data_IF_581834384429
#
_entry.id   IF_581834384429
#
_cell.length_a   1.000
_cell.length_b   1.000
_cell.length_c   1.000
_cell.angle_alpha   90.00
_cell.angle_beta   90.00
_cell.angle_gamma   90.00
#
_symmetry.space_group_name_H-M   'P 1'
#
loop_
_entity.id
_entity.type
_entity.pdbx_description
1 polymer ?
#
# COMPACT_ATOMS: atom_id res chain seq x y z
N UNK A 1 -3.42 2.21 -14.10
CA UNK A 1 -3.49 1.54 -13.01
C UNK A 1 -3.29 0.20 -13.23
N UNK A 2 -4.64 -0.42 -14.59
CA UNK A 2 -4.19 -1.72 -15.44
C UNK A 2 -2.98 -1.69 -15.39
N UNK A 3 -2.34 -3.01 -15.11
CA UNK A 3 -0.66 -3.51 -15.68
C UNK A 3 0.22 -2.59 -14.54
N UNK A 4 0.12 -1.83 -13.61
CA UNK A 4 0.44 -1.16 -12.64
C UNK A 4 0.36 -1.99 -11.25
N UNK A 5 -1.06 -2.45 -10.99
CA UNK A 5 -1.12 -2.84 -9.71
C UNK A 5 -2.01 -4.38 -9.78
N UNK A 6 -1.14 -5.22 -9.62
CA UNK A 6 -1.98 -6.94 -9.60
C UNK A 6 -3.45 -6.65 -9.68
N UNK A 7 -4.07 -7.68 -9.83
CA UNK A 7 -5.64 -8.27 -10.30
C UNK A 7 -6.31 -8.57 -8.54
N UNK A 8 -5.45 -8.78 -7.84
CA UNK A 8 -5.88 -9.34 -6.56
C UNK A 8 -6.15 -8.20 -5.96
N UNK A 9 -5.62 -6.73 -6.11
CA UNK A 9 -5.60 -5.73 -4.71
C UNK A 9 -6.87 -4.58 -5.30
N UNK A 10 -7.69 -4.75 -4.46
CA UNK A 10 -8.83 -4.43 -4.52
C UNK A 10 -9.45 -3.00 -3.58
N UNK A 11 -8.64 -2.88 -3.00
CA UNK A 11 -9.44 -1.23 -2.40
C UNK A 11 -8.14 0.14 -3.15
N UNK A 12 -9.06 1.15 -3.02
CA UNK A 12 -8.09 2.27 -3.40
C UNK A 12 -8.19 2.21 -5.10
N UNK A 13 -8.45 1.43 -5.79
CA UNK A 13 -8.67 1.08 -7.19
C UNK A 13 -9.26 1.46 -7.81
N UNK A 14 -9.63 2.60 -9.14
CA UNK A 14 -10.83 2.96 -9.92
C UNK A 14 -11.23 1.51 -10.24
N UNK A 15 -12.80 1.18 -10.00
CA UNK A 15 -13.51 0.69 -11.01
C UNK A 15 -13.34 -0.85 -10.05
N UNK A 16 -12.41 -1.10 -8.87
CA UNK A 16 -12.62 -2.17 -7.87
C UNK A 16 -12.98 -1.72 -6.58
N UNK A 17 -14.21 -2.64 -5.96
CA UNK A 17 -14.84 -2.34 -4.74
C UNK A 17 -14.12 -3.64 -3.46
N UNK A 18 -14.85 -2.75 -2.33
CA UNK A 18 -14.24 -3.69 -1.21
C UNK A 18 -14.55 -4.84 -0.96
N UNK A 19 -15.89 -5.13 -1.47
CA UNK A 19 -16.68 -6.47 -1.64
C UNK A 19 -15.36 -7.59 -2.23
N UNK A 20 -15.27 -6.77 -3.34
CA UNK A 20 -14.48 -8.39 -4.74
C UNK A 20 -13.52 -9.00 -3.73
N UNK A 21 -12.65 -8.17 -2.85
CA UNK A 21 -11.39 -8.93 -1.93
C UNK A 21 -11.76 -9.55 -1.53
N UNK A 22 -13.27 -9.39 -0.43
CA UNK A 22 -13.68 -10.43 0.43
C UNK A 22 -14.63 -11.49 -0.46
N UNK A 23 -15.17 -11.13 -1.58
CA UNK A 23 -15.37 -12.30 -2.23
C UNK A 23 -14.81 -13.39 -2.55
N UNK A 24 -13.37 -12.76 -3.25
CA UNK A 24 -12.47 -13.85 -3.64
C UNK A 24 -12.06 -14.43 -2.29
N UNK A 25 -11.87 -13.97 -1.28
CA UNK A 25 -11.13 -14.98 0.23
C UNK A 25 -12.37 -15.59 0.09
N UNK A 26 -13.93 -15.09 0.40
CA UNK A 26 -14.97 -16.32 0.50
C UNK A 26 -15.11 -17.53 -0.50
N UNK A 27 -14.46 -17.13 -1.38
CA UNK A 27 -14.79 -18.56 -2.29
C UNK A 27 -13.45 -19.13 -2.52
N UNK A 28 -12.16 -18.40 -2.14
CA UNK A 28 -11.22 -19.61 -2.11
C UNK A 28 -11.51 -20.60 -1.48
N UNK A 29 -11.77 -19.77 0.27
CA UNK A 29 -12.11 -20.56 1.46
C UNK A 29 -12.94 -21.92 1.05
N UNK A 30 -14.05 -21.79 0.57
CA UNK A 30 -14.65 -22.53 0.39
C UNK A 30 -14.48 -23.34 -0.79
N UNK A 31 -13.70 -23.05 -1.67
CA UNK A 31 -13.42 -24.14 -3.09
C UNK A 31 -12.06 -25.14 -2.26
N UNK A 32 -11.30 -24.39 -1.04
CA UNK A 32 -10.49 -25.18 -0.52
C UNK A 32 -10.97 -26.25 0.56
N UNK A 33 -12.16 -26.09 1.33
CA UNK A 33 -12.42 -26.69 1.97
C UNK A 33 -13.50 -27.95 0.94
N UNK A 34 -14.32 -27.53 0.38
CA UNK A 34 -14.57 -28.66 -0.84
C UNK A 34 -13.53 -29.30 -1.26
N UNK A 35 -12.61 -29.40 -1.77
CA UNK A 35 -11.69 -30.31 -2.67
C UNK A 35 -10.56 -30.57 -1.20
N UNK A 36 -10.95 -30.22 0.28
CA UNK A 36 -10.33 -30.84 1.09
C UNK A 36 -9.21 -30.90 1.02
N UNK A 37 -7.91 -29.41 0.79
CA UNK A 37 -6.91 -29.75 0.84
C UNK A 37 -6.37 -29.29 2.20
N UNK A 38 -5.19 -30.01 2.66
CA UNK A 38 -4.40 -29.36 3.90
C UNK A 38 -4.21 -28.27 3.41
N UNK A 39 -4.43 -26.84 4.33
CA UNK A 39 -4.41 -25.48 3.66
C UNK A 39 -3.89 -24.63 4.81
N UNK A 40 -2.88 -23.88 5.03
CA UNK A 40 -2.59 -22.75 5.56
C UNK A 40 -3.27 -21.05 5.36
N UNK A 41 -4.07 -20.95 6.29
CA UNK A 41 -4.00 -19.40 5.72
C UNK A 41 -3.58 -18.48 6.58
N UNK A 42 -2.89 -17.52 5.85
CA UNK A 42 -1.81 -16.39 6.81
C UNK A 42 -3.12 -15.05 6.40
N UNK A 43 -2.77 -14.16 7.81
CA UNK A 43 -3.13 -12.90 7.20
C UNK A 43 -2.33 -11.90 7.57
N UNK A 44 -1.83 -11.05 7.23
CA UNK A 44 -1.06 -10.07 7.61
C UNK A 44 -1.78 -8.89 7.26
N UNK A 45 -0.89 -7.83 8.41
CA UNK A 45 -1.90 -6.30 8.77
C UNK A 45 -0.43 -5.53 9.19
N UNK A 46 -0.50 -4.40 8.36
CA UNK A 46 0.55 -3.37 8.36
C UNK A 46 0.37 -2.65 9.59
N UNK A 47 1.32 -2.65 10.71
CA UNK A 47 1.38 -1.92 11.83
C UNK A 47 1.24 -0.03 11.47
N UNK A 48 0.98 0.23 11.44
CA UNK A 48 0.61 1.94 11.17
C UNK A 48 1.32 2.02 9.95
N UNK A 49 0.56 1.44 8.86
CA UNK A 49 0.73 1.56 7.65
C UNK A 49 1.03 2.71 6.86
N UNK A 50 0.71 3.42 6.85
CA UNK A 50 0.83 5.17 6.75
C UNK A 50 2.05 5.86 7.06
N UNK A 51 2.26 5.55 8.71
CA UNK A 51 3.10 6.14 9.05
C UNK A 51 4.71 5.41 9.16
N UNK A 52 4.73 4.72 8.64
CA UNK A 52 6.12 3.86 8.56
C UNK A 52 7.04 3.86 7.30
N UNK A 53 6.21 4.30 6.18
CA UNK A 53 6.45 4.33 5.22
C UNK A 53 7.74 5.23 4.76
N UNK A 54 9.70 4.43 4.11
CA UNK A 54 10.37 5.05 3.84
C UNK A 54 9.86 5.66 2.69
N UNK A 55 10.25 7.60 2.48
CA UNK A 55 10.12 8.40 1.51
C UNK A 55 11.05 7.33 -0.04
N UNK A 56 12.20 7.47 0.35
CA UNK A 56 13.22 6.74 -0.98
C UNK A 56 12.57 5.38 -1.30
N UNK A 57 11.98 4.85 -0.46
CA UNK A 57 11.29 3.19 -1.13
C UNK A 57 9.93 3.81 -1.73
N UNK A 58 9.24 4.85 -1.71
CA UNK A 58 8.19 5.53 -2.58
C UNK A 58 8.92 5.89 -3.90
N UNK A 59 10.28 6.30 -3.79
CA UNK A 59 10.90 7.36 -4.53
C UNK A 59 11.21 6.05 -5.80
N UNK A 60 11.52 5.19 -5.53
CA UNK A 60 12.55 3.67 -6.32
C UNK A 60 11.26 3.24 -6.92
N UNK A 61 9.90 2.94 -5.63
CA UNK A 61 8.89 2.51 -6.50
C UNK A 61 8.68 2.79 -7.48
N UNK A 62 8.71 4.15 -7.58
CA UNK A 62 7.69 4.98 -8.57
C UNK A 62 9.03 4.91 -9.77
N UNK A 63 10.40 4.77 -9.46
CA UNK A 63 11.01 4.90 -10.47
C UNK A 63 11.10 3.76 -11.09
N UNK A 64 11.17 2.30 -10.64
CA UNK A 64 11.05 1.63 -11.17
C UNK A 64 9.50 0.88 -12.01
N UNK A 65 8.69 1.70 -11.55
CA UNK A 65 7.39 1.59 -12.22
C UNK A 65 7.13 2.69 -13.46
N UNK A 66 8.34 3.03 -13.69
CA UNK A 66 8.72 3.90 -15.04
C UNK A 66 8.01 5.42 -15.25
N UNK A 67 7.68 6.10 -13.69
CA UNK A 67 7.45 7.55 -13.67
C UNK A 67 8.72 8.10 -13.34
N UNK A 68 8.31 9.61 -14.59
CA UNK A 68 9.62 10.75 -14.92
C UNK A 68 10.17 11.04 -13.76
N UNK A 69 11.27 11.35 -13.89
CA UNK A 69 11.52 12.47 -12.91
C UNK A 69 11.16 13.56 -12.28
N UNK A 70 10.46 14.37 -13.37
CA UNK A 70 9.64 15.32 -12.67
C UNK A 70 8.39 15.27 -11.61
N UNK A 71 7.43 13.99 -12.18
CA UNK A 71 6.32 13.19 -11.48
C UNK A 71 7.15 12.81 -10.12
N UNK A 72 8.12 11.93 -9.70
CA UNK A 72 8.92 11.92 -8.74
C UNK A 72 9.54 12.92 -7.77
N UNK A 73 10.00 14.06 -8.37
CA UNK A 73 10.54 15.75 -7.71
C UNK A 73 8.98 15.81 -7.15
N UNK A 74 7.74 15.80 -7.72
CA UNK A 74 6.54 16.70 -7.32
C UNK A 74 5.64 15.55 -6.23
N UNK A 75 6.10 14.37 -6.47
CA UNK A 75 5.61 13.61 -5.57
C UNK A 75 6.78 13.67 -4.04
N UNK A 76 8.34 13.80 -4.08
CA UNK A 76 9.18 13.71 -3.03
C UNK A 76 8.60 15.21 -2.09
N UNK A 77 8.19 16.50 -2.86
CA UNK A 77 8.12 17.81 -2.56
C UNK A 77 6.50 17.59 -1.44
N UNK A 78 5.71 16.78 -2.28
CA UNK A 78 4.59 17.01 -1.38
C UNK A 78 4.57 15.51 -0.31
N UNK A 79 5.29 15.01 0.11
CA UNK A 79 5.25 13.77 1.25
C UNK A 79 6.59 14.55 2.18
N UNK A 80 7.52 15.58 1.43
CA UNK A 80 9.04 15.86 2.30
C UNK A 80 8.57 17.18 3.06
N UNK A 81 7.79 18.10 2.45
CA UNK A 81 7.48 19.11 2.90
C UNK A 81 6.26 19.30 4.11
N UNK A 82 5.61 18.07 4.76
CA UNK A 82 4.91 17.85 5.32
C UNK A 82 5.41 18.06 7.08
N UNK A 83 4.64 18.71 7.48
CA UNK A 83 4.80 18.84 9.48
C UNK A 83 3.69 18.51 10.47
N UNK A 84 3.67 18.04 11.32
CA UNK A 84 2.46 17.59 12.21
C UNK A 84 2.88 18.38 13.34
N UNK A 85 1.69 18.49 13.94
CA UNK A 85 1.55 19.21 15.36
C UNK A 85 1.04 18.01 16.03
N UNK A 86 1.17 18.15 17.58
CA UNK A 86 0.40 16.84 18.10
C UNK A 86 -0.65 17.64 19.05
N UNK A 87 -2.37 17.55 19.40
CA UNK A 87 -2.82 18.32 20.08
C UNK A 87 -3.03 17.24 21.27
N UNK A 88 -2.44 18.30 22.66
CA UNK A 88 -2.58 18.35 24.00
C UNK A 88 -3.53 19.24 24.50
N UNK A 89 -4.61 18.42 24.69
CA UNK A 89 -5.77 19.11 25.50
C UNK A 89 -6.28 20.35 24.89
N UNK A 90 -6.27 19.65 23.29
CA UNK A 90 -7.20 20.80 22.90
C UNK A 90 -5.97 21.93 22.12
N UNK A 91 -4.76 22.07 22.13
CA UNK A 91 -4.05 22.87 22.00
C UNK A 91 -2.84 22.04 20.91
N UNK A 92 -2.46 22.52 20.02
CA UNK A 92 -1.44 22.09 19.20
C UNK A 92 0.18 22.32 19.52
N UNK A 93 0.86 21.02 19.45
CA UNK A 93 2.29 21.27 19.80
C UNK A 93 2.60 21.81 19.27
N UNK A 94 4.11 22.60 19.35
CA UNK A 94 5.60 22.80 18.38
C UNK A 94 5.32 22.01 17.16
N UNK A 95 5.25 22.35 15.98
CA UNK A 95 5.03 21.32 14.83
C UNK A 95 6.47 21.15 14.57
N UNK A 96 6.27 19.73 13.94
CA UNK A 96 7.59 19.18 13.66
C UNK A 96 7.48 18.33 12.57
N UNK A 97 8.96 18.34 12.07
CA UNK A 97 9.42 17.86 10.47
C UNK A 97 8.94 16.90 10.89
N UNK A 98 8.11 15.74 9.31
CA UNK A 98 7.81 14.63 8.93
C UNK A 98 9.66 13.95 8.85
N UNK A 99 9.51 12.36 9.38
CA UNK A 99 10.92 12.11 8.40
C UNK A 99 10.21 10.84 7.58
N UNK A 100 9.22 10.19 7.42
CA UNK A 100 8.50 9.26 7.05
C UNK A 100 7.21 9.34 6.92
N UNK A 101 6.17 8.09 5.95
CA UNK A 101 4.92 8.03 6.23
C UNK A 101 4.40 8.93 5.41
N UNK A 102 2.84 8.53 5.00
CA UNK A 102 2.15 9.67 4.13
C UNK A 102 0.89 9.85 4.77
N UNK A 103 0.39 11.11 4.51
CA UNK A 103 -0.24 11.62 5.72
C UNK A 103 -1.85 11.03 5.12
N UNK A 104 -2.34 10.66 6.37
CA UNK A 104 -3.80 10.09 6.06
C UNK A 104 -4.48 11.68 6.30
N UNK A 105 -5.33 11.23 5.24
CA UNK A 105 -6.55 12.57 5.01
C UNK A 105 -5.92 13.37 3.55
N UNK A 106 -4.83 12.92 2.98
CA UNK A 106 -4.38 13.43 1.98
C UNK A 106 -4.59 12.48 0.20
N UNK A 107 -5.24 13.10 -0.46
CA UNK A 107 -5.76 12.19 -1.51
C UNK A 107 -4.47 11.58 -2.38
N UNK A 108 -3.44 12.05 -2.10
CA UNK A 108 -2.33 11.36 -2.75
C UNK A 108 -2.13 10.08 -2.10
N UNK A 109 -1.99 9.96 -0.84
CA UNK A 109 -1.19 8.62 0.27
C UNK A 109 -2.26 7.48 -0.56
N UNK A 110 -3.47 7.50 -0.54
CA UNK A 110 -3.98 6.06 -0.67
C UNK A 110 -3.42 5.70 -2.18
N UNK A 111 -2.94 6.83 -2.99
CA UNK A 111 -2.71 6.29 -4.33
C UNK A 111 -1.13 5.40 -4.05
N UNK A 112 -0.01 6.55 -3.48
CA UNK A 112 0.93 5.55 -3.18
C UNK A 112 0.83 4.73 -2.47
N UNK A 113 0.18 4.94 -1.34
CA UNK A 113 0.35 3.19 -1.00
C UNK A 113 0.24 2.32 -1.65
N UNK A 114 -0.79 2.10 -2.50
CA UNK A 114 -1.06 0.85 -3.43
C UNK A 114 0.02 0.46 -3.80
N UNK A 115 0.36 2.05 -4.70
CA UNK A 115 1.61 1.17 -5.33
C UNK A 115 2.69 0.98 -4.67
N UNK A 116 3.26 1.12 -3.44
CA UNK A 116 3.89 0.76 -2.85
C UNK A 116 3.73 -0.73 -2.19
N UNK A 117 2.10 -1.31 -1.53
CA UNK A 117 2.13 -2.36 -0.96
C UNK A 117 1.83 -3.58 -2.29
N UNK A 118 1.79 -3.03 -3.58
CA UNK A 118 1.75 -4.17 -4.24
C UNK A 118 3.21 -4.88 -4.86
N UNK A 119 4.21 -3.95 -4.60
CA UNK A 119 5.60 -4.38 -4.44
C UNK A 119 5.36 -6.21 -4.05
N UNK A 120 5.19 -6.05 -2.43
CA UNK A 120 4.87 -7.05 -1.91
C UNK A 120 4.22 -8.33 -2.46
N UNK A 121 3.08 -7.57 -3.07
CA UNK A 121 2.27 -8.39 -4.25
C UNK A 121 3.11 -9.31 -5.50
N UNK A 122 4.20 -8.31 -5.80
CA UNK A 122 4.66 -8.83 -7.07
C UNK A 122 6.12 -9.89 -6.39
N UNK A 123 6.84 -9.74 -5.12
CA UNK A 123 7.35 -10.77 -4.59
C UNK A 123 6.87 -11.60 -4.02
N UNK A 124 5.86 -12.01 -3.58
CA UNK A 124 4.82 -13.17 -3.47
C UNK A 124 4.87 -14.05 -4.21
N UNK A 125 4.35 -13.31 -5.72
CA UNK A 125 4.26 -13.85 -6.93
C UNK A 125 5.49 -14.64 -7.97
N UNK A 126 6.43 -14.13 -7.20
CA UNK A 126 7.46 -14.49 -7.56
C UNK A 126 8.53 -15.42 -7.03
N UNK A 127 8.25 -15.80 -5.08
CA UNK A 127 8.40 -16.52 -4.83
C UNK A 127 7.90 -18.10 -5.15
N UNK A 128 5.99 -17.93 -5.56
CA UNK A 128 5.60 -18.90 -5.70
C UNK A 128 5.83 -19.27 -6.84
N UNK A 129 6.72 -18.83 -7.88
CA UNK A 129 7.14 -19.31 -9.54
C UNK A 129 8.28 -20.00 -9.44
N UNK A 130 9.26 -19.71 -8.33
CA UNK A 130 10.12 -20.22 -7.91
C UNK A 130 10.11 -21.59 -7.18
N UNK A 131 8.98 -21.86 -6.42
CA UNK A 131 8.59 -22.96 -5.29
C UNK A 131 9.26 -22.74 -3.90
N UNK A 132 9.19 -21.44 -3.59
CA UNK A 132 10.17 -21.14 -2.31
C UNK A 132 9.10 -20.11 -1.48
#
# INVERSE_FOLDING_TARGET
MSGLVGESQTAFVKGRRIHDGVLIACETIQWLKLKKRATTIIKLDFQKAYDIIKWNFVDMVLEKMGFGTRWRAWTAECIRTASISIMVNGEPSKPFKMERGLRQGDPLSPFLFVLVVDVLNMMIGEAVKKGE
#
